data_IF_072931688484
#
_entry.id   IF_072931688484
#
_cell.length_a   1.000
_cell.length_b   1.000
_cell.length_c   1.000
_cell.angle_alpha   90.00
_cell.angle_beta   90.00
_cell.angle_gamma   90.00
#
_symmetry.space_group_name_H-M   'P 1'
#
loop_
_entity.id
_entity.type
_entity.pdbx_description
1 polymer ?
#
# COMPACT_ATOMS: atom_id res chain seq x y z
N UNK A 1 2.37 -25.36 17.07
CA UNK A 1 3.97 -24.69 16.55
C UNK A 1 2.65 -23.64 15.43
N UNK A 2 1.69 -24.02 14.39
CA UNK A 2 1.12 -23.09 14.00
C UNK A 2 1.11 -21.50 14.60
N UNK A 3 0.34 -21.44 15.56
CA UNK A 3 -0.25 -20.17 16.24
C UNK A 3 1.26 -19.45 16.86
N UNK A 4 2.15 -19.98 17.32
CA UNK A 4 3.29 -19.45 17.81
C UNK A 4 3.96 -18.41 16.73
N UNK A 5 3.71 -19.78 15.43
CA UNK A 5 4.49 -18.64 14.23
C UNK A 5 3.15 -17.76 13.60
N UNK A 6 2.18 -17.69 13.75
CA UNK A 6 1.43 -16.39 13.52
C UNK A 6 1.91 -15.63 14.58
N UNK A 7 1.90 -16.36 15.87
CA UNK A 7 1.43 -14.65 16.61
C UNK A 7 3.02 -13.87 16.41
N UNK A 8 4.66 -14.66 16.01
CA UNK A 8 5.82 -14.02 15.50
C UNK A 8 5.51 -13.31 14.40
N UNK A 9 4.68 -13.28 13.15
CA UNK A 9 4.51 -12.91 11.96
C UNK A 9 3.53 -11.51 12.84
N UNK A 10 2.70 -11.40 13.13
CA UNK A 10 1.86 -10.43 13.68
C UNK A 10 2.65 -9.35 14.25
N UNK A 11 3.69 -9.72 15.25
CA UNK A 11 4.29 -8.84 15.94
C UNK A 11 5.59 -8.01 15.05
N UNK A 12 6.13 -9.39 13.91
CA UNK A 12 7.20 -8.43 13.22
C UNK A 12 6.42 -7.51 11.96
N UNK A 13 4.92 -7.57 12.09
CA UNK A 13 4.42 -6.22 10.88
C UNK A 13 4.15 -5.29 12.18
N UNK A 14 3.56 -5.18 13.40
CA UNK A 14 3.18 -4.34 14.05
C UNK A 14 4.37 -3.25 14.67
N UNK A 15 5.21 -4.19 14.63
CA UNK A 15 6.83 -3.62 14.69
C UNK A 15 7.54 -3.43 13.49
N UNK A 16 7.00 -3.22 12.08
CA UNK A 16 7.60 -2.75 11.01
C UNK A 16 6.50 -1.69 10.97
N UNK A 17 5.29 -1.35 11.25
CA UNK A 17 3.80 -0.51 11.12
C UNK A 17 4.75 0.85 12.06
N UNK A 18 5.14 0.12 13.58
CA UNK A 18 5.35 1.19 14.59
C UNK A 18 6.79 1.85 14.04
N UNK A 19 7.91 1.66 12.87
CA UNK A 19 8.85 2.14 12.64
C UNK A 19 8.73 3.19 11.59
N UNK A 20 7.41 2.89 10.68
CA UNK A 20 7.20 4.26 9.71
C UNK A 20 7.28 5.86 10.48
N UNK A 21 7.16 7.13 9.60
CA UNK A 21 6.78 7.96 10.55
C UNK A 21 5.30 8.40 10.42
N UNK A 22 4.78 9.33 11.26
CA UNK A 22 3.80 9.48 11.76
C UNK A 22 2.77 9.65 10.43
N UNK A 23 2.86 10.66 9.34
CA UNK A 23 2.17 10.72 8.34
C UNK A 23 2.14 9.42 7.38
N UNK A 24 2.96 8.36 7.35
CA UNK A 24 2.76 7.08 6.69
C UNK A 24 2.09 6.38 7.55
N UNK A 25 2.12 6.21 8.64
CA UNK A 25 1.10 5.32 9.43
C UNK A 25 -0.50 5.96 9.05
N UNK A 26 -0.74 7.16 9.44
CA UNK A 26 -1.77 7.67 8.81
C UNK A 26 -2.61 7.71 7.70
N UNK A 27 -1.53 7.64 6.84
CA UNK A 27 -2.20 7.42 5.36
C UNK A 27 -2.33 6.07 5.31
N UNK A 28 -1.89 5.02 5.69
CA UNK A 28 -1.71 3.58 5.45
C UNK A 28 -2.92 3.14 6.62
N UNK A 29 -3.02 3.50 7.66
CA UNK A 29 -4.59 3.51 7.92
C UNK A 29 -5.78 4.07 7.34
N UNK A 30 -6.06 5.10 6.77
CA UNK A 30 -6.77 5.98 6.25
C UNK A 30 -7.01 5.16 5.10
N UNK A 31 -6.07 4.61 4.31
CA UNK A 31 -6.08 3.67 2.64
C UNK A 31 -6.48 2.55 3.40
N UNK A 32 -6.49 2.37 4.51
CA UNK A 32 -7.36 0.96 4.82
C UNK A 32 -8.69 1.06 5.18
N UNK A 33 -8.76 1.89 5.82
CA UNK A 33 -10.06 2.37 5.67
C UNK A 33 -11.35 2.76 5.05
N UNK A 34 -10.35 3.37 4.22
CA UNK A 34 -11.31 3.73 3.03
C UNK A 34 -11.31 2.23 1.68
N UNK A 35 -10.41 1.44 1.68
CA UNK A 35 -9.86 0.23 0.95
C UNK A 35 -11.25 -1.22 1.60
N UNK A 36 -11.23 -1.20 2.82
CA UNK A 36 -12.04 -1.72 3.47
C UNK A 36 -13.79 -1.39 3.88
N UNK A 37 -13.60 -0.05 4.05
CA UNK A 37 -15.07 0.52 4.00
C UNK A 37 -15.41 0.33 5.63
N UNK A 38 -14.21 0.92 6.22
CA UNK A 38 -14.18 0.92 7.61
C UNK A 38 -14.42 1.97 8.39
N UNK A 39 -15.80 2.05 8.61
CA UNK A 39 -16.21 3.97 8.88
C UNK A 39 -16.45 4.98 8.16
N UNK A 40 -16.71 5.95 8.23
CA UNK A 40 -16.60 7.02 7.27
C UNK A 40 -15.22 7.61 7.42
N UNK A 41 -14.56 7.45 6.35
CA UNK A 41 -13.59 8.07 6.48
C UNK A 41 -12.99 9.85 6.18
N UNK A 42 -14.24 10.50 5.90
CA UNK A 42 -14.39 12.38 5.60
C UNK A 42 -14.59 12.44 7.04
N UNK A 43 -15.55 11.80 7.67
CA UNK A 43 -15.52 11.84 9.53
C UNK A 43 -14.48 11.78 10.64
N UNK A 44 -13.83 10.98 10.01
CA UNK A 44 -12.28 10.28 10.95
C UNK A 44 -11.20 11.17 10.48
N UNK A 45 -10.65 11.16 9.22
CA UNK A 45 -9.70 11.67 8.58
C UNK A 45 -9.37 13.23 8.02
N UNK A 46 -10.66 14.16 7.98
CA UNK A 46 -10.46 15.33 7.27
C UNK A 46 -10.71 16.20 8.74
N UNK A 47 -9.73 17.29 8.70
CA UNK A 47 -9.32 18.75 8.78
C UNK A 47 -9.41 20.02 8.53
N UNK A 48 -9.02 19.33 6.71
CA UNK A 48 -9.53 20.80 5.71
C UNK A 48 -10.21 20.13 4.66
N UNK A 49 -10.64 21.08 3.52
CA UNK A 49 -11.01 20.97 2.23
C UNK A 49 -9.94 20.08 1.52
N UNK A 50 -8.26 20.19 1.69
CA UNK A 50 -7.52 19.45 0.81
C UNK A 50 -7.85 18.25 1.30
N UNK A 51 -7.86 17.08 2.90
CA UNK A 51 -8.14 16.38 3.44
C UNK A 51 -8.84 15.75 2.36
N UNK A 52 -10.32 16.13 2.55
CA UNK A 52 -11.45 16.06 1.76
C UNK A 52 -11.23 15.88 0.58
N UNK A 53 -11.15 15.88 -0.38
CA UNK A 53 -10.31 16.17 -1.79
C UNK A 53 -9.53 15.23 -1.83
N UNK A 54 -8.10 14.60 -1.29
CA UNK A 54 -7.27 13.35 -1.10
C UNK A 54 -8.24 12.12 -0.76
N UNK A 55 -9.13 12.15 0.13
CA UNK A 55 -9.99 11.19 0.88
C UNK A 55 -10.75 11.25 -0.89
N UNK A 56 -11.74 11.74 -1.10
CA UNK A 56 -12.30 11.74 -2.79
C UNK A 56 -11.45 11.30 -3.57
N UNK A 57 -10.54 11.52 -3.70
CA UNK A 57 -9.62 11.14 -4.85
C UNK A 57 -9.47 9.74 -4.27
N UNK A 58 -9.00 9.44 -3.37
CA UNK A 58 -8.71 7.84 -2.73
C UNK A 58 -9.31 7.10 -2.50
N UNK A 59 -11.08 7.32 -2.73
CA UNK A 59 -12.39 6.82 -2.77
C UNK A 59 -12.29 5.91 -4.37
N UNK A 60 -12.17 7.47 -4.92
CA UNK A 60 -12.25 6.87 -6.35
C UNK A 60 -11.30 5.88 -6.90
N UNK A 61 -9.57 6.09 -6.80
CA UNK A 61 -9.03 5.21 -6.87
C UNK A 61 -8.79 3.83 -6.39
N UNK A 62 -9.88 3.62 -5.30
CA UNK A 62 -9.46 2.48 -5.17
C UNK A 62 -11.12 1.37 -5.34
N UNK A 63 -11.83 1.79 -6.20
CA UNK A 63 -13.10 1.07 -6.40
C UNK A 63 -12.60 -0.02 -7.46
N UNK A 64 -11.29 -0.15 -7.76
CA UNK A 64 -11.08 -1.17 -8.43
C UNK A 64 -10.61 -2.19 -7.65
N UNK A 65 -9.89 -1.89 -6.43
CA UNK A 65 -9.12 -2.75 -5.53
C UNK A 65 -9.96 -4.26 -5.86
N UNK A 66 -11.33 -4.42 -5.15
CA UNK A 66 -12.01 -5.63 -5.41
C UNK A 66 -11.79 -6.70 -6.40
N UNK A 67 -11.70 -5.91 -8.04
CA UNK A 67 -11.72 -6.50 -9.39
C UNK A 67 -10.37 -7.09 -9.24
N UNK A 68 -9.21 -6.18 -8.79
CA UNK A 68 -7.69 -6.16 -8.47
C UNK A 68 -7.63 -7.10 -8.18
N UNK A 69 -7.98 -7.84 -6.71
CA UNK A 69 -7.65 -9.21 -6.29
C UNK A 69 -8.13 -9.90 -7.01
N UNK A 70 -9.10 -10.05 -7.93
CA UNK A 70 -9.97 -11.17 -8.49
C UNK A 70 -8.65 -11.59 -9.95
N UNK A 71 -7.83 -10.85 -10.12
CA UNK A 71 -7.16 -10.80 -11.22
C UNK A 71 -5.83 -10.83 -11.19
N UNK A 72 -5.42 -10.73 -10.06
CA UNK A 72 -4.00 -11.38 -10.01
C UNK A 72 -3.32 -12.26 -10.57
N UNK A 73 -2.31 -12.47 -11.49
CA UNK A 73 -1.68 -12.88 -12.44
C UNK A 73 -1.12 -14.16 -11.76
N UNK A 74 -0.47 -15.52 -12.44
CA UNK A 74 0.03 -16.61 -11.66
C UNK A 74 1.48 -15.38 -11.91
N UNK A 75 2.32 -16.05 -11.21
CA UNK A 75 4.08 -15.29 -11.35
C UNK A 75 4.97 -15.80 -12.40
N UNK A 76 4.53 -16.27 -13.30
CA UNK A 76 5.64 -16.49 -14.54
C UNK A 76 3.84 -16.31 -15.70
N UNK A 77 2.46 -15.64 -15.64
CA UNK A 77 2.01 -16.18 -16.57
C UNK A 77 1.63 -14.50 -17.27
N UNK A 78 1.84 -14.60 -18.59
CA UNK A 78 1.75 -12.88 -19.40
C UNK A 78 -0.07 -12.88 -19.64
N UNK A 79 -0.74 -13.55 -19.49
CA UNK A 79 -2.36 -13.48 -18.87
C UNK A 79 -2.64 -13.00 -17.89
N UNK A 80 -3.33 -11.46 -18.90
CA UNK A 80 -3.98 -10.76 -17.65
C UNK A 80 -3.03 -9.52 -17.21
N UNK A 81 -1.96 -9.69 -17.49
CA UNK A 81 -0.23 -8.86 -16.48
C UNK A 81 -1.01 -7.21 -17.19
N UNK A 82 -1.50 -7.16 -18.49
CA UNK A 82 -1.84 -5.56 -18.87
C UNK A 82 -2.86 -4.70 -18.41
N UNK A 83 -3.95 -5.97 -17.92
CA UNK A 83 -5.18 -5.04 -17.11
C UNK A 83 -4.59 -5.01 -15.46
N UNK A 84 -4.27 -6.53 -15.27
CA UNK A 84 -3.55 -6.29 -13.95
C UNK A 84 -1.89 -4.75 -13.60
N UNK A 85 -1.10 -4.94 -13.90
CA UNK A 85 -0.24 -3.84 -14.23
C UNK A 85 -0.57 -2.78 -14.03
N UNK A 86 -1.76 -2.22 -15.18
CA UNK A 86 -1.89 -0.94 -15.64
C UNK A 86 -2.66 -0.23 -14.91
N UNK A 87 -3.92 -1.04 -13.97
CA UNK A 87 -4.52 -1.03 -12.72
C UNK A 87 -3.49 -0.58 -11.68
N UNK A 88 -3.02 -1.19 -10.94
CA UNK A 88 -1.76 -1.43 -9.89
C UNK A 88 -0.93 0.25 -9.97
N UNK A 89 -0.46 -0.03 -10.81
CA UNK A 89 0.34 1.33 -11.40
C UNK A 89 -0.03 2.49 -11.43
N UNK A 90 -1.43 2.43 -11.98
CA UNK A 90 -2.36 4.15 -12.12
C UNK A 90 -2.99 4.16 -10.58
N UNK A 91 -3.44 3.31 -9.54
CA UNK A 91 -3.75 3.65 -8.47
C UNK A 91 -2.42 3.70 -7.43
N UNK A 92 -1.04 3.02 -8.12
CA UNK A 92 0.18 3.40 -7.07
C UNK A 92 0.12 5.18 -7.39
N UNK A 93 0.29 5.48 -8.79
CA UNK A 93 1.03 6.85 -8.74
C UNK A 93 -0.02 7.48 -8.45
N UNK A 94 -1.42 7.46 -8.58
CA UNK A 94 -2.23 8.08 -7.66
C UNK A 94 -1.66 8.70 -5.70
N UNK A 95 -1.29 7.36 -5.61
CA UNK A 95 -1.18 7.45 -3.58
C UNK A 95 0.00 7.95 -3.78
N UNK A 96 1.03 7.82 -4.61
CA UNK A 96 2.63 7.96 -4.54
C UNK A 96 2.30 9.52 -4.54
N UNK A 97 1.71 10.61 -5.69
CA UNK A 97 0.93 11.40 -5.97
C UNK A 97 0.37 12.72 -4.70
N UNK A 98 0.22 11.63 -3.89
CA UNK A 98 -0.21 12.34 -2.11
C UNK A 98 1.20 12.72 -1.69
N UNK A 99 1.97 12.35 -1.65
CA UNK A 99 3.67 12.71 -0.90
C UNK A 99 3.35 12.60 0.20
N UNK A 100 2.48 11.56 0.90
CA UNK A 100 2.42 10.67 2.20
C UNK A 100 3.28 9.45 2.33
N UNK A 101 3.43 8.42 1.42
CA UNK A 101 4.70 7.73 1.06
C UNK A 101 6.17 7.56 1.07
N UNK A 102 6.98 7.40 1.70
CA UNK A 102 8.24 7.88 1.88
C UNK A 102 9.25 7.33 0.97
N UNK A 103 8.68 5.67 0.85
CA UNK A 103 9.79 5.03 0.11
C UNK A 103 8.66 3.48 -0.02
N UNK A 104 9.27 2.57 -0.43
CA UNK A 104 9.14 0.84 -1.14
C UNK A 104 8.32 0.22 -0.14
N UNK A 105 8.89 0.05 1.66
CA UNK A 105 8.75 -0.90 2.57
C UNK A 105 7.30 -0.11 2.60
N UNK A 106 6.90 0.65 3.11
CA UNK A 106 5.54 1.18 3.44
C UNK A 106 4.89 1.61 2.40
N UNK A 107 4.87 1.58 0.73
CA UNK A 107 4.35 1.27 -0.22
C UNK A 107 3.77 -0.49 -0.35
N UNK A 108 4.31 -1.19 0.27
CA UNK A 108 4.51 -2.29 0.18
C UNK A 108 3.42 -3.07 1.41
N UNK A 109 4.07 -2.64 2.31
CA UNK A 109 3.37 -2.65 3.80
C UNK A 109 2.14 -2.84 3.55
N UNK A 110 0.76 -1.12 2.63
CA UNK A 110 0.00 -0.85 2.41
C UNK A 110 -0.58 -1.69 1.11
N UNK A 111 0.32 -1.80 0.16
CA UNK A 111 -0.39 -2.64 -1.20
C UNK A 111 -0.67 -4.02 -0.68
N UNK A 112 0.53 -5.24 0.15
CA UNK A 112 0.17 -6.39 0.33
C UNK A 112 -1.36 -6.35 1.11
N UNK A 113 -1.50 -5.47 1.73
CA UNK A 113 -2.77 -5.71 2.89
C UNK A 113 -3.68 -5.10 1.75
N UNK A 114 -3.92 -4.27 0.87
CA UNK A 114 -5.21 -3.60 0.16
C UNK A 114 -5.27 -5.11 -0.30
N UNK A 115 -4.56 -6.11 -1.48
CA UNK A 115 -4.70 -7.22 -2.51
C UNK A 115 -4.14 -8.38 -2.38
N UNK A 116 -3.32 -8.56 -0.98
CA UNK A 116 -3.00 -10.19 -0.90
C UNK A 116 -1.62 -10.36 -1.22
N UNK A 117 -1.13 -11.46 -0.46
CA UNK A 117 0.19 -11.74 -0.39
C UNK A 117 0.42 -12.23 -2.39
N UNK A 118 0.17 -12.29 -3.44
CA UNK A 118 0.01 -13.08 -3.99
C UNK A 118 0.00 -12.07 -5.10
N UNK A 119 0.24 -10.49 -4.68
CA UNK A 119 0.17 -9.44 -5.22
C UNK A 119 2.31 -8.82 -5.18
N UNK A 120 2.28 -9.66 -4.20
CA UNK A 120 3.84 -9.22 -3.54
C UNK A 120 5.00 -9.04 -4.96
N UNK A 121 5.14 -9.89 -6.02
CA UNK A 121 6.19 -9.84 -6.79
C UNK A 121 5.94 -8.95 -7.56
N UNK A 122 4.37 -8.56 -8.26
CA UNK A 122 4.04 -7.12 -8.77
C UNK A 122 4.24 -5.58 -8.20
N UNK A 123 4.56 -5.83 -7.19
CA UNK A 123 4.56 -4.33 -5.86
C UNK A 123 6.08 -4.10 -6.46
N UNK A 124 7.07 -4.49 -6.89
CA UNK A 124 8.49 -3.33 -7.04
C UNK A 124 8.27 -2.89 -8.38
N UNK A 125 7.94 -3.56 -9.23
CA UNK A 125 7.57 -3.11 -10.82
C UNK A 125 6.73 -2.22 -11.29
N UNK A 126 5.44 -1.96 -10.06
CA UNK A 126 4.05 -0.89 -10.07
C UNK A 126 4.85 0.47 -9.36
N UNK A 127 6.06 0.20 -8.52
CA UNK A 127 6.25 1.39 -7.16
C UNK A 127 7.37 2.11 -8.44
N UNK A 128 8.33 1.31 -9.31
CA UNK A 128 9.08 2.07 -9.64
C UNK A 128 8.50 2.69 -11.48
N UNK A 129 7.57 1.68 -11.54
CA UNK A 129 6.73 2.64 -12.69
C UNK A 129 6.47 4.03 -12.24
N UNK A 130 5.41 3.71 -11.59
CA UNK A 130 4.36 4.87 -10.74
C UNK A 130 5.68 5.61 -10.22
N UNK A 131 6.72 5.69 -9.31
CA UNK A 131 7.65 6.71 -8.98
C UNK A 131 8.05 7.51 -10.43
N UNK A 132 8.55 7.14 -11.51
CA UNK A 132 9.07 7.44 -12.47
C UNK A 132 8.46 8.00 -12.94
N UNK A 133 7.17 8.44 -13.06
CA UNK A 133 6.07 8.90 -14.03
C UNK A 133 6.02 10.58 -13.56
N UNK A 134 5.65 11.17 -15.08
CA UNK A 134 5.47 13.30 -14.60
C UNK A 134 5.06 13.56 -13.61
N UNK A 135 3.87 12.91 -13.31
CA UNK A 135 2.81 12.97 -11.79
C UNK A 135 3.57 13.47 -10.89
N UNK A 136 4.72 12.86 -10.83
CA UNK A 136 5.26 13.00 -9.08
C UNK A 136 6.71 13.50 -9.70
N UNK A 137 6.87 14.55 -8.64
CA UNK A 137 7.90 15.67 -8.83
C UNK A 137 9.42 15.15 -8.96
N UNK A 138 10.24 15.72 -9.28
CA UNK A 138 11.82 14.92 -9.98
C UNK A 138 12.57 14.73 -8.42
N UNK A 139 11.82 15.49 -7.29
CA UNK A 139 12.96 15.57 -6.65
C UNK A 139 12.38 14.09 -5.29
N UNK A 140 11.19 13.97 -5.90
CA UNK A 140 10.25 12.77 -5.02
C UNK A 140 10.45 11.61 -5.68
N UNK A 141 10.77 11.72 -7.16
CA UNK A 141 11.11 10.20 -8.08
C UNK A 141 12.44 9.61 -7.66
N UNK A 142 13.58 10.71 -7.42
CA UNK A 142 14.93 10.32 -6.74
C UNK A 142 15.12 9.60 -5.35
N UNK A 143 13.99 9.84 -4.35
CA UNK A 143 14.24 9.27 -2.92
C UNK A 143 13.11 8.00 -3.27
N UNK A 144 11.86 8.32 -4.05
CA UNK A 144 11.02 7.35 -3.90
C UNK A 144 12.22 5.74 -4.62
N UNK A 145 12.73 6.54 -5.82
CA UNK A 145 13.52 5.07 -6.64
C UNK A 145 14.51 4.24 -5.48
N UNK A 146 15.15 5.04 -5.07
CA UNK A 146 16.54 4.72 -4.26
C UNK A 146 15.93 4.08 -2.52
N UNK A 147 14.43 4.00 -2.31
CA UNK A 147 13.87 3.41 -1.14
C UNK A 147 13.17 1.96 -1.82
N UNK A 148 13.77 1.50 -3.06
CA UNK A 148 13.93 0.07 -3.84
C UNK A 148 15.14 -0.40 -3.34
N UNK A 149 15.25 -1.24 -2.76
CA UNK A 149 16.75 -2.31 -2.82
C UNK A 149 16.56 -3.10 -3.63
N UNK A 150 18.03 -3.39 -4.50
CA UNK A 150 18.23 -4.55 -4.94
C UNK A 150 17.86 -5.92 -4.89
N UNK A 151 17.36 -6.14 -3.77
CA UNK A 151 17.04 -7.24 -2.94
C UNK A 151 15.79 -7.39 -2.93
N UNK A 152 14.93 -6.15 -2.94
CA UNK A 152 13.86 -6.51 -3.29
C UNK A 152 13.10 -6.55 -4.77
N UNK A 153 13.57 -5.82 -5.17
CA UNK A 153 13.39 -5.68 -7.31
C UNK A 153 14.23 -7.27 -7.25
N UNK A 154 14.75 -7.90 -6.87
CA UNK A 154 15.44 -9.08 -6.88
C UNK A 154 15.22 -10.33 -6.45
N UNK A 155 14.41 -10.43 -5.29
CA UNK A 155 13.93 -10.99 -4.44
C UNK A 155 13.81 -12.45 -5.55
N UNK A 156 14.28 -13.46 -5.03
CA UNK A 156 14.19 -15.41 -5.62
C UNK A 156 12.45 -15.51 -5.14
N UNK A 157 12.40 -15.54 -4.69
CA UNK A 157 10.62 -15.62 -3.90
C UNK A 157 10.38 -14.72 -2.80
N UNK A 158 8.81 -14.52 -2.60
CA UNK A 158 8.15 -13.28 -2.38
C UNK A 158 7.24 -14.60 -1.03
N UNK A 159 7.20 -13.95 -0.01
CA UNK A 159 6.36 -15.23 0.91
C UNK A 159 5.05 -15.03 0.63
N UNK A 160 4.46 -16.83 0.57
CA UNK A 160 2.22 -16.59 0.30
C UNK A 160 2.22 -16.59 1.89
N UNK A 161 2.41 -16.05 2.72
CA UNK A 161 1.72 -16.20 4.12
C UNK A 161 0.21 -14.85 3.55
N UNK A 162 -0.18 -14.83 4.43
CA UNK A 162 -1.16 -12.86 3.91
C UNK A 162 -1.00 -12.67 5.19
N UNK A 163 -0.96 -11.07 5.17
CA UNK A 163 -0.71 -10.26 6.12
C UNK A 163 -1.65 -10.48 7.52
N UNK A 164 -1.03 -10.84 8.34
CA UNK A 164 -1.75 -10.86 9.57
C UNK A 164 -1.75 -10.21 10.57
N UNK A 165 -1.17 -8.61 10.41
CA UNK A 165 -1.32 -7.44 11.01
C UNK A 165 -2.45 -6.31 10.14
N UNK A 166 -3.67 -6.13 10.57
CA UNK A 166 -4.28 -4.73 9.74
C UNK A 166 -4.11 -3.30 11.02
N UNK A 167 -3.10 -2.32 10.48
CA UNK A 167 -3.53 -1.27 11.78
C UNK A 167 -4.83 -0.71 11.29
N UNK A 168 -5.52 -0.54 12.31
CA UNK A 168 -6.70 0.24 13.03
C UNK A 168 -6.01 1.81 13.29
N UNK A 169 -6.60 2.76 13.00
CA UNK A 169 -6.35 4.42 14.23
C UNK A 169 -7.56 3.97 15.39
N UNK A 170 -6.67 4.04 16.62
CA UNK A 170 -7.09 4.16 17.66
C UNK A 170 -7.00 5.69 18.07
N UNK A 171 -8.50 5.77 18.27
CA UNK A 171 -8.96 6.89 18.87
C UNK A 171 -8.54 7.34 20.23
N UNK A 172 -7.38 8.19 20.65
CA UNK A 172 -7.43 8.55 22.15
C UNK A 172 -8.38 8.42 22.87
N UNK A 173 -8.87 7.77 23.53
CA UNK A 173 -9.62 7.57 24.57
C UNK A 173 -9.07 9.03 25.56
N UNK A 174 -9.65 9.96 25.75
CA UNK A 174 -9.40 11.25 26.33
C UNK A 174 -8.82 10.67 27.78
N UNK A 175 -7.98 10.57 28.27
CA UNK A 175 -7.64 10.55 29.07
C UNK A 175 -7.80 12.09 29.99
#
# INVERSE_FOLDING_TARGET
MAKAQTASMTIAEMREFAGFAAHERNFIERSLDIGFGRGDAFKTWSRSVDDQRAIRSQYIAYRELRQLREIVPGDAAFDGMDAFIGTLLRITAQDLAQEQIDGFSAYRFLYERLLGAEARPFLPAAFCGAAALPQIRPDRRKMLLQSLSESAATAPAWSRHEPAFYPERIDAEVA
#
